data_IF_359663712422
#
_entry.id   IF_359663712422
#
_cell.length_a   1.000
_cell.length_b   1.000
_cell.length_c   1.000
_cell.angle_alpha   90.00
_cell.angle_beta   90.00
_cell.angle_gamma   90.00
#
_symmetry.space_group_name_H-M   'P 1'
#
loop_
_entity.id
_entity.type
_entity.pdbx_description
1 polymer ?
#
# COMPACT_ATOMS: atom_id res chain seq x y z
N UNK A 1 2.64 -7.11 0.98
CA UNK A 1 3.61 -7.02 2.49
C UNK A 1 2.28 -7.03 3.57
N UNK A 2 3.13 -7.14 4.53
CA UNK A 2 2.16 -7.14 6.35
C UNK A 2 3.29 -6.20 6.75
N UNK A 3 2.86 -4.81 6.95
CA UNK A 3 3.40 -3.84 7.92
C UNK A 3 2.53 -3.32 9.64
N UNK A 4 2.86 -4.32 10.60
CA UNK A 4 2.55 -3.99 11.88
C UNK A 4 2.64 -3.03 12.37
N UNK A 5 2.05 -2.38 12.73
CA UNK A 5 1.95 -0.66 13.24
C UNK A 5 1.10 -0.39 14.73
N UNK A 6 1.89 -0.19 15.41
CA UNK A 6 1.47 -0.04 16.75
C UNK A 6 0.72 1.28 17.31
N UNK A 7 0.36 2.08 15.94
CA UNK A 7 -0.38 3.62 15.62
C UNK A 7 -1.63 3.57 15.29
N UNK A 8 -2.07 4.83 15.67
CA UNK A 8 -3.79 5.19 15.59
C UNK A 8 -4.19 5.20 13.73
N UNK A 9 -5.07 4.64 13.39
CA UNK A 9 -5.56 5.06 12.25
C UNK A 9 -5.23 6.31 11.21
N UNK A 10 -5.03 7.52 12.01
CA UNK A 10 -4.31 8.99 11.53
C UNK A 10 -2.87 8.98 11.01
N UNK A 11 -2.18 8.09 12.06
CA UNK A 11 -0.87 7.86 11.60
C UNK A 11 -0.59 6.99 10.54
N UNK A 12 -1.45 6.05 10.02
CA UNK A 12 -1.50 4.92 9.25
C UNK A 12 -1.73 5.69 7.72
N UNK A 13 -2.72 6.98 8.04
CA UNK A 13 -3.23 7.42 6.60
C UNK A 13 -2.42 8.63 6.48
N UNK A 14 -1.35 9.19 7.65
CA UNK A 14 -0.45 10.32 7.08
C UNK A 14 0.86 9.53 6.62
N UNK A 15 1.12 8.34 7.59
CA UNK A 15 2.00 7.76 6.52
C UNK A 15 2.20 7.09 5.23
N UNK A 16 1.07 6.84 4.71
CA UNK A 16 0.64 6.12 3.45
C UNK A 16 1.18 7.47 2.18
N UNK A 17 0.33 8.82 2.53
CA UNK A 17 0.13 10.10 1.69
C UNK A 17 1.38 10.71 2.07
N UNK A 18 2.42 10.81 3.27
CA UNK A 18 3.81 11.05 2.75
C UNK A 18 4.57 10.16 2.03
N UNK A 19 4.59 8.96 2.12
CA UNK A 19 4.85 7.51 1.25
C UNK A 19 4.76 7.92 -0.15
N UNK A 20 3.62 8.20 -0.58
CA UNK A 20 3.14 8.69 -2.05
C UNK A 20 4.41 10.12 -2.49
N UNK A 21 3.73 11.13 -2.11
CA UNK A 21 5.17 12.14 -2.25
C UNK A 21 6.65 11.30 -2.42
N UNK A 22 6.48 10.66 -1.23
CA UNK A 22 8.22 10.17 -1.28
C UNK A 22 8.44 9.01 -2.65
N UNK A 23 7.76 8.39 -2.28
CA UNK A 23 7.91 7.57 -3.77
C UNK A 23 7.69 8.20 -4.88
N UNK A 24 6.73 9.05 -5.34
CA UNK A 24 6.94 9.92 -6.48
C UNK A 24 8.53 9.86 -6.82
N UNK A 25 9.09 10.41 -5.89
CA UNK A 25 10.94 10.70 -5.94
C UNK A 25 12.04 9.66 -6.58
N UNK A 26 11.40 8.56 -6.06
CA UNK A 26 12.12 7.33 -6.26
C UNK A 26 11.98 6.58 -7.03
N UNK A 27 10.52 6.36 -7.46
CA UNK A 27 10.08 5.66 -8.56
C UNK A 27 8.89 6.63 -9.53
N UNK A 28 9.43 6.87 -10.60
CA UNK A 28 7.97 7.77 -11.33
C UNK A 28 6.96 6.74 -11.76
N UNK A 29 7.02 5.53 -11.54
CA UNK A 29 6.07 4.15 -12.23
C UNK A 29 5.12 4.45 -11.10
N UNK A 30 4.78 4.90 -9.87
CA UNK A 30 4.19 4.91 -8.68
C UNK A 30 3.43 5.84 -9.14
N UNK A 31 3.87 6.83 -9.72
CA UNK A 31 2.55 7.93 -10.30
C UNK A 31 2.26 7.67 -11.43
N UNK A 32 2.58 6.83 -12.27
CA UNK A 32 2.01 6.88 -13.61
C UNK A 32 1.00 5.69 -14.00
N UNK A 33 0.20 5.79 -15.01
CA UNK A 33 -0.74 4.99 -15.28
C UNK A 33 -0.19 4.27 -16.80
N UNK A 34 -0.47 3.12 -16.86
CA UNK A 34 0.28 2.15 -17.65
C UNK A 34 -0.48 2.00 -19.02
N UNK A 35 -0.08 2.65 -20.64
CA UNK A 35 -1.12 2.97 -21.65
C UNK A 35 -0.54 1.82 -22.51
N UNK A 36 -1.34 1.01 -23.38
CA UNK A 36 -1.14 0.24 -24.07
C UNK A 36 -1.67 -1.18 -23.86
N UNK A 37 -2.87 -1.29 -24.16
CA UNK A 37 -3.21 -2.71 -23.90
C UNK A 37 -3.61 -3.64 -25.02
N UNK A 38 -2.79 -4.58 -25.80
CA UNK A 38 -2.87 -5.43 -26.83
C UNK A 38 -1.90 -6.25 -27.26
N UNK A 39 -2.36 -7.60 -27.48
CA UNK A 39 -1.85 -8.93 -27.61
C UNK A 39 -0.22 -9.25 -27.74
N UNK A 40 0.49 -7.47 -28.00
CA UNK A 40 1.71 -7.57 -28.21
C UNK A 40 2.37 -6.39 -27.33
N UNK A 41 2.81 -6.13 -26.17
CA UNK A 41 3.51 -5.78 -25.59
C UNK A 41 4.17 -4.65 -25.78
N UNK A 42 4.19 -4.24 -27.08
CA UNK A 42 5.50 -3.56 -27.72
C UNK A 42 5.30 -1.47 -27.11
N UNK A 43 4.16 -1.65 -26.84
CA UNK A 43 4.35 -0.33 -26.67
C UNK A 43 3.69 0.59 -25.53
N UNK A 44 3.84 -0.65 -24.02
CA UNK A 44 3.71 0.36 -22.82
C UNK A 44 4.32 1.95 -22.50
N UNK A 45 3.53 2.45 -22.53
CA UNK A 45 3.54 3.79 -21.97
C UNK A 45 3.19 3.95 -20.73
N UNK A 46 4.04 4.76 -19.72
CA UNK A 46 3.39 5.27 -18.58
C UNK A 46 3.77 6.50 -18.81
N UNK A 47 2.29 7.20 -18.08
CA UNK A 47 1.70 8.54 -18.63
C UNK A 47 1.78 9.12 -17.09
N UNK A 48 2.62 10.25 -16.80
CA UNK A 48 2.42 10.85 -15.33
C UNK A 48 0.87 10.85 -15.13
N UNK A 49 0.45 10.67 -14.39
CA UNK A 49 -0.95 10.66 -14.17
C UNK A 49 -1.23 11.42 -11.78
N UNK A 50 -1.78 12.76 -12.02
CA UNK A 50 -2.37 12.72 -10.67
C UNK A 50 -2.97 11.86 -9.96
N UNK A 51 -2.07 11.11 -9.19
CA UNK A 51 -2.79 10.19 -8.03
C UNK A 51 -3.72 11.18 -7.23
N UNK A 52 -5.04 10.40 -7.01
CA UNK A 52 -5.44 10.53 -5.66
C UNK A 52 -5.59 9.12 -4.53
N UNK A 53 -4.59 9.37 -3.46
CA UNK A 53 -4.62 8.60 -2.76
C UNK A 53 -5.48 7.90 -1.99
N UNK A 54 -7.31 8.60 -1.74
CA UNK A 54 -8.15 8.45 -1.17
C UNK A 54 -8.55 6.70 -2.20
N UNK A 55 -8.08 7.00 -3.41
CA UNK A 55 -8.81 5.71 -4.77
C UNK A 55 -7.70 4.64 -4.13
N UNK A 56 -6.74 4.32 -3.52
CA UNK A 56 -5.60 3.72 -3.81
C UNK A 56 -5.64 3.14 -1.77
N UNK A 57 -6.12 3.86 -0.55
CA UNK A 57 -6.12 3.67 0.19
C UNK A 57 -7.53 2.87 1.11
N UNK A 58 -7.82 1.61 0.76
CA UNK A 58 -8.87 1.01 1.02
C UNK A 58 -8.96 0.49 2.91
N UNK A 59 -9.98 0.58 2.93
CA UNK A 59 -10.53 0.46 4.50
C UNK A 59 -11.33 -0.41 4.69
N UNK A 60 -11.33 -2.15 4.59
CA UNK A 60 -12.22 -2.74 4.77
C UNK A 60 -13.19 -2.88 5.91
N UNK A 61 -14.24 -3.29 5.64
CA UNK A 61 -14.93 -3.29 7.06
C UNK A 61 -15.20 -5.02 7.66
N UNK A 62 -14.60 -4.71 8.61
CA UNK A 62 -14.11 -6.33 9.16
C UNK A 62 -14.75 -6.49 10.45
N UNK A 63 -15.73 -7.93 10.30
CA UNK A 63 -16.20 -7.95 11.62
C UNK A 63 -15.25 -7.94 12.84
N UNK A 64 -15.95 -7.04 14.43
CA UNK A 64 -15.05 -7.39 15.62
C UNK A 64 -15.10 -8.12 16.22
N UNK A 65 -16.24 -9.27 15.86
CA UNK A 65 -16.55 -10.48 16.29
C UNK A 65 -15.63 -11.69 16.07
N UNK A 66 -14.53 -11.69 14.91
CA UNK A 66 -13.77 -12.61 14.01
C UNK A 66 -13.07 -13.78 14.88
N UNK A 67 -13.52 -14.87 14.97
CA UNK A 67 -12.79 -15.47 15.81
C UNK A 67 -11.59 -16.04 15.63
N UNK A 68 -11.03 -15.82 13.97
CA UNK A 68 -9.66 -16.35 14.03
C UNK A 68 -9.10 -14.95 13.02
N UNK A 69 -8.32 -14.13 13.64
CA UNK A 69 -7.83 -13.13 13.29
C UNK A 69 -6.32 -13.42 12.11
N UNK A 70 -5.70 -14.14 12.89
CA UNK A 70 -4.50 -14.34 12.04
C UNK A 70 -5.13 -15.37 10.73
N UNK A 71 -5.99 -16.33 10.83
CA UNK A 71 -6.44 -17.14 9.84
C UNK A 71 -7.12 -15.91 8.33
N UNK A 72 -7.79 -15.01 9.15
CA UNK A 72 -9.04 -13.69 8.42
C UNK A 72 -7.44 -12.73 7.40
N UNK A 73 -6.65 -13.01 8.21
CA UNK A 73 -5.44 -12.21 7.54
C UNK A 73 -4.76 -13.34 6.40
N UNK A 74 -4.57 -14.25 6.74
CA UNK A 74 -4.07 -15.12 5.58
C UNK A 74 -4.91 -15.61 4.59
N UNK A 75 -5.54 -15.25 4.56
CA UNK A 75 -7.01 -15.19 3.55
C UNK A 75 -7.19 -14.58 2.56
N UNK A 76 -7.32 -13.16 3.84
CA UNK A 76 -7.52 -12.09 3.23
C UNK A 76 -6.24 -11.65 2.08
N UNK A 77 -5.11 -11.63 2.65
CA UNK A 77 -3.58 -11.63 1.83
C UNK A 77 -4.16 -12.62 0.17
N UNK A 78 -3.99 -13.57 0.78
CA UNK A 78 -4.02 -14.93 -0.58
C UNK A 78 -5.24 -14.51 -1.39
N UNK A 79 -6.41 -13.48 -0.93
CA UNK A 79 -6.98 -13.63 -1.70
C UNK A 79 -7.04 -12.26 -2.93
N UNK A 80 -6.03 -11.50 -2.42
CA UNK A 80 -5.56 -9.99 -3.22
C UNK A 80 -4.26 -10.73 -3.64
N UNK A 81 -3.30 -11.70 -3.52
CA UNK A 81 -2.08 -11.42 -4.42
C UNK A 81 -3.42 -12.51 -5.41
N UNK A 82 -4.31 -13.10 -5.90
CA UNK A 82 -4.97 -13.78 -6.66
C UNK A 82 -6.06 -13.24 -7.09
N UNK A 83 -6.33 -11.76 -7.12
CA UNK A 83 -7.64 -10.80 -7.67
C UNK A 83 -6.65 -10.15 -8.86
N UNK A 84 -7.37 -9.79 -9.59
CA UNK A 84 -6.89 -8.48 -10.17
C UNK A 84 -6.80 -7.90 -9.98
N UNK A 85 -5.86 -6.56 -10.30
CA UNK A 85 -6.06 -5.42 -10.59
C UNK A 85 -6.87 -4.44 -11.09
N UNK A 86 -6.95 -3.19 -10.87
CA UNK A 86 -7.78 -2.33 -11.95
C UNK A 86 -6.64 -1.59 -12.53
N UNK A 87 -6.47 -1.74 -14.02
CA UNK A 87 -5.93 -1.10 -14.94
C UNK A 87 -6.33 -0.01 -14.92
N UNK A 88 -7.27 0.33 -14.96
CA UNK A 88 -7.60 2.29 -14.67
C UNK A 88 -6.97 3.09 -14.40
N UNK A 89 -6.33 2.43 -13.22
CA UNK A 89 -5.82 3.41 -11.65
C UNK A 89 -4.27 2.67 -11.89
N UNK A 90 -3.76 3.49 -11.25
CA UNK A 90 -2.52 3.19 -10.42
C UNK A 90 -2.31 1.94 -10.05
N UNK A 91 -1.09 0.66 -10.26
CA UNK A 91 -1.21 -0.38 -10.11
C UNK A 91 -0.98 -0.60 -8.51
N UNK A 92 -1.22 0.02 -7.88
CA UNK A 92 -0.76 -0.20 -6.34
C UNK A 92 -2.36 -0.01 -5.64
N UNK A 93 -2.38 -0.53 -4.47
CA UNK A 93 -3.43 -0.53 -3.32
C UNK A 93 -3.02 -0.60 -2.02
N UNK A 94 -3.54 0.04 -0.67
CA UNK A 94 -2.92 0.06 0.33
C UNK A 94 -4.10 -0.62 1.06
N UNK A 95 -4.08 -1.76 1.96
CA UNK A 95 -5.38 -1.76 2.80
C UNK A 95 -4.80 -1.89 4.36
N UNK A 96 -6.37 -0.69 4.98
CA UNK A 96 -5.70 -1.00 6.30
C UNK A 96 -6.81 -1.94 6.94
N UNK A 97 -6.32 -2.58 7.83
CA UNK A 97 -6.98 -3.77 8.24
C UNK A 97 -7.35 -3.13 9.54
N UNK A 98 -8.35 -3.02 10.60
CA UNK A 98 -8.16 -2.67 11.51
C UNK A 98 -8.27 -4.05 12.33
N UNK A 99 -7.45 -5.14 12.27
CA UNK A 99 -7.60 -5.92 13.26
C UNK A 99 -6.52 -6.34 13.84
N UNK A 100 -6.84 -6.56 15.20
CA UNK A 100 -5.95 -6.90 16.21
C UNK A 100 -5.70 -8.08 15.71
N UNK A 101 -4.14 -8.67 15.28
CA UNK A 101 -3.60 -10.06 15.39
C UNK A 101 -3.07 -10.86 16.89
N UNK A 102 -2.92 -11.83 16.52
CA UNK A 102 -1.75 -12.02 17.85
C UNK A 102 -0.55 -11.15 17.83
N UNK A 103 0.20 -10.77 16.46
CA UNK A 103 1.00 -9.96 16.63
C UNK A 103 1.60 -8.63 16.81
N UNK A 104 -0.35 -8.07 16.22
CA UNK A 104 -0.19 -6.84 16.02
C UNK A 104 -1.78 -5.90 16.30
N UNK A 105 -1.27 -4.69 16.59
CA UNK A 105 -2.70 -4.34 17.13
C UNK A 105 -3.35 -3.69 15.97
N UNK A 106 -2.82 -3.60 14.60
CA UNK A 106 -3.52 -2.40 13.60
C UNK A 106 -2.41 -3.76 12.24
N UNK A 107 -2.92 -3.84 11.19
CA UNK A 107 -2.24 -4.42 10.14
C UNK A 107 -2.45 -3.48 8.51
N UNK A 108 -2.06 -3.22 7.99
CA UNK A 108 -1.49 -2.49 6.67
C UNK A 108 -0.79 -3.63 5.54
N UNK A 109 -1.97 -4.09 4.90
CA UNK A 109 -1.23 -4.67 3.92
C UNK A 109 -1.13 -4.07 2.45
N UNK A 110 -0.14 -3.78 1.92
CA UNK A 110 0.28 -3.34 0.86
C UNK A 110 0.50 -4.25 -0.72
N UNK A 111 -0.05 -3.70 -1.69
CA UNK A 111 -0.27 -4.86 -3.32
C UNK A 111 0.30 -3.80 -4.14
N UNK A 112 1.40 -4.30 -5.10
CA UNK A 112 1.79 -4.31 -5.92
C UNK A 112 1.91 -4.60 -7.03
N UNK A 113 1.72 -4.48 -8.36
CA UNK A 113 2.14 -5.05 -9.57
C UNK A 113 3.19 -5.05 -10.13
N UNK A 114 3.73 -5.92 -10.69
CA UNK A 114 5.13 -6.61 -10.91
C UNK A 114 5.76 -5.54 -11.75
N UNK A 115 5.26 -4.93 -12.88
CA UNK A 115 5.20 -3.91 -13.74
C UNK A 115 6.04 -2.17 -12.80
N UNK A 116 5.73 -2.01 -11.46
CA UNK A 116 5.70 -0.85 -11.01
C UNK A 116 7.49 -0.88 -10.54
N UNK A 117 7.99 -1.83 -10.57
CA UNK A 117 9.49 -2.48 -9.72
C UNK A 117 9.83 -3.78 -9.04
N UNK A 118 11.43 -3.91 -9.28
CA UNK A 118 11.41 -5.28 -8.39
C UNK A 118 11.22 -4.96 -6.80
N UNK A 119 11.16 -6.27 -6.53
CA UNK A 119 10.53 -6.44 -5.38
C UNK A 119 11.38 -6.03 -4.17
N UNK A 120 12.84 -5.39 -4.12
CA UNK A 120 13.71 -5.40 -3.54
C UNK A 120 13.23 -3.21 -3.12
N UNK A 121 13.61 -3.03 -4.84
CA UNK A 121 13.30 -1.73 -4.63
C UNK A 121 12.18 -0.87 -4.12
N UNK A 122 10.96 -1.78 -4.42
CA UNK A 122 9.44 -1.68 -3.61
C UNK A 122 10.20 -1.45 -2.01
N UNK A 123 10.52 -2.52 -1.71
CA UNK A 123 10.77 -3.07 0.02
C UNK A 123 11.50 -1.93 0.49
N UNK A 124 12.45 -1.57 0.12
CA UNK A 124 13.43 -0.56 0.32
C UNK A 124 12.72 0.90 0.66
N UNK A 125 11.78 1.50 -0.73
CA UNK A 125 10.82 2.43 -0.93
C UNK A 125 9.84 2.57 0.75
N UNK A 126 9.52 1.43 0.88
CA UNK A 126 8.53 0.84 1.92
C UNK A 126 9.23 1.08 3.64
N UNK A 127 10.08 0.50 3.68
CA UNK A 127 11.24 1.27 4.71
C UNK A 127 11.22 2.84 4.84
N UNK A 128 11.78 2.76 4.02
CA UNK A 128 12.01 4.57 3.86
C UNK A 128 11.66 5.12 4.53
N UNK A 129 9.88 4.90 3.59
CA UNK A 129 8.51 5.61 4.27
C UNK A 129 8.80 5.53 5.72
N UNK A 130 8.47 4.22 6.41
CA UNK A 130 7.75 3.83 7.51
C UNK A 130 9.27 4.79 8.48
N UNK A 131 10.25 4.08 8.22
CA UNK A 131 11.44 4.86 9.47
C UNK A 131 11.14 6.40 9.86
N UNK A 132 11.28 7.09 8.87
CA UNK A 132 10.38 8.76 9.53
C UNK A 132 9.53 8.87 10.38
N UNK A 133 8.45 7.67 10.07
CA UNK A 133 7.57 7.63 11.19
C UNK A 133 7.37 7.26 12.48
N UNK A 134 7.94 6.50 13.05
CA UNK A 134 8.17 6.07 14.24
C UNK A 134 9.67 7.33 14.89
N UNK A 135 10.10 7.86 14.75
CA UNK A 135 10.66 8.81 15.45
C UNK A 135 9.57 9.60 16.63
N UNK A 136 10.32 9.47 17.25
CA UNK A 136 8.58 10.37 18.63
C UNK A 136 9.04 11.53 18.95
N UNK A 137 10.00 12.16 18.51
CA UNK A 137 10.65 14.09 18.62
C UNK A 137 9.10 14.76 17.23
N UNK A 138 8.81 14.12 16.76
CA UNK A 138 8.05 14.80 15.52
C UNK A 138 6.46 15.27 15.96
N UNK A 139 6.14 14.50 17.07
CA UNK A 139 4.81 15.06 17.80
C UNK A 139 5.15 16.52 18.68
N UNK A 140 6.08 16.75 18.80
CA UNK A 140 6.30 18.25 19.68
C UNK A 140 6.14 19.68 19.05
N UNK A 141 6.30 19.57 17.76
CA UNK A 141 6.04 20.57 16.89
C UNK A 141 5.27 20.97 15.98
N UNK A 142 3.43 20.54 16.28
CA UNK A 142 2.92 20.86 15.43
C UNK A 142 1.33 21.59 16.24
#
# INVERSE_FOLDING_TARGET
MLLSCHQDERDVRLILMKCEREAALVEPKITSNETGHGEQNVNAKWIPTKVKVEEHVIVPHIDPNIENPDQFLDDYTTKMAISPMDKSKTLWEFHLLKLKTSHAGSVAVARFHNSLGDGMSLMSLLLACTRKTCDPRHYLLS
#
